data_IF_341492304165
#
_entry.id   IF_341492304165
#
_cell.length_a   1.000
_cell.length_b   1.000
_cell.length_c   1.000
_cell.angle_alpha   90.00
_cell.angle_beta   90.00
_cell.angle_gamma   90.00
#
_symmetry.space_group_name_H-M   'P 1'
#
loop_
_entity.id
_entity.type
_entity.pdbx_description
1 polymer ?
#
# COMPACT_ATOMS: atom_id res chain seq x y z
N UNK A 1 -0.13 -2.66 11.08
CA UNK A 1 -1.31 -3.24 11.59
C UNK A 1 -2.25 -4.11 11.21
N UNK A 2 -2.80 -3.81 9.64
CA UNK A 2 -3.22 -4.70 8.68
C UNK A 2 -2.98 -6.15 8.51
N UNK A 3 -1.53 -5.71 7.88
CA UNK A 3 -0.79 -6.73 7.40
C UNK A 3 -0.56 -7.79 8.86
N UNK A 4 0.24 -7.31 9.84
CA UNK A 4 -0.08 -8.04 10.84
C UNK A 4 -1.38 -8.85 11.16
N UNK A 5 -2.65 -8.39 10.81
CA UNK A 5 -4.07 -9.10 10.84
C UNK A 5 -4.18 -10.13 9.87
N UNK A 6 -3.87 -10.05 8.49
CA UNK A 6 -4.16 -10.66 7.39
C UNK A 6 -2.64 -11.83 7.17
N UNK A 7 -1.64 -11.52 8.77
CA UNK A 7 -0.94 -12.73 8.53
C UNK A 7 -1.07 -13.56 9.35
N UNK A 8 -1.61 -13.26 10.81
CA UNK A 8 -2.01 -13.90 11.74
C UNK A 8 -3.19 -14.91 11.84
N UNK A 9 -4.35 -14.09 11.44
CA UNK A 9 -5.84 -14.15 10.94
C UNK A 9 -6.55 -13.57 10.02
N UNK A 10 -6.06 -14.48 8.48
CA UNK A 10 -6.57 -14.02 7.17
C UNK A 10 -7.48 -14.03 6.92
N UNK A 11 -8.93 -15.38 7.74
CA UNK A 11 -9.97 -15.18 7.75
C UNK A 11 -10.76 -14.48 8.13
N UNK A 12 -10.22 -14.04 9.30
CA UNK A 12 -11.76 -12.76 10.13
C UNK A 12 -12.06 -11.59 9.29
N UNK A 13 -10.99 -11.14 8.53
CA UNK A 13 -11.58 -9.64 7.95
C UNK A 13 -12.87 -9.89 6.90
N UNK A 14 -12.40 -11.48 6.32
CA UNK A 14 -13.58 -12.15 5.46
C UNK A 14 -14.96 -12.36 5.69
N UNK A 15 -14.40 -13.07 6.92
CA UNK A 15 -16.06 -13.24 7.99
C UNK A 15 -16.39 -12.34 8.57
N UNK A 16 -15.87 -11.26 8.59
CA UNK A 16 -16.39 -9.70 9.44
C UNK A 16 -17.16 -8.84 8.41
N UNK A 17 -16.71 -8.97 7.13
CA UNK A 17 -17.29 -8.34 5.91
C UNK A 17 -18.46 -9.34 4.84
N UNK A 18 -18.56 -10.48 4.89
CA UNK A 18 -19.28 -11.75 4.07
C UNK A 18 -18.48 -11.93 2.98
N UNK A 19 -17.11 -11.39 2.41
CA UNK A 19 -16.57 -12.08 1.63
C UNK A 19 -16.23 -13.53 1.38
N UNK A 20 -16.49 -13.91 0.48
CA UNK A 20 -15.86 -15.08 -0.15
C UNK A 20 -14.48 -15.11 -0.07
N UNK A 21 -13.66 -15.99 0.96
CA UNK A 21 -12.43 -16.13 1.00
C UNK A 21 -11.43 -17.20 -0.40
N UNK A 22 -10.19 -16.72 -0.48
CA UNK A 22 -9.95 -17.45 -1.08
C UNK A 22 -9.41 -19.38 -1.53
N UNK A 23 -9.78 -19.46 -2.31
CA UNK A 23 -9.12 -21.07 -1.93
C UNK A 23 -7.87 -21.49 -1.34
N UNK A 24 -6.90 -20.35 -1.94
CA UNK A 24 -5.42 -20.89 -0.07
C UNK A 24 -5.12 -19.59 0.48
N UNK A 25 -5.45 -19.49 1.72
CA UNK A 25 -4.64 -18.00 2.67
C UNK A 25 -3.66 -17.97 2.32
N UNK A 26 -2.63 -18.82 1.51
CA UNK A 26 -1.58 -17.92 1.01
C UNK A 26 -1.33 -17.06 -0.09
N UNK A 27 -2.90 -16.78 -0.66
CA UNK A 27 -2.73 -15.33 -1.46
C UNK A 27 -3.21 -14.55 -1.02
N UNK A 28 -3.61 -14.61 0.63
CA UNK A 28 -3.73 -13.77 1.36
C UNK A 28 -2.48 -12.98 2.36
N UNK A 29 -2.02 -14.29 2.94
CA UNK A 29 -0.84 -14.39 3.73
C UNK A 29 0.96 -13.69 2.93
N UNK A 30 0.73 -13.99 1.85
CA UNK A 30 2.27 -13.67 1.21
C UNK A 30 1.80 -11.94 1.30
N UNK A 31 0.94 -11.26 0.33
CA UNK A 31 0.34 -10.08 0.11
C UNK A 31 0.76 -9.16 1.28
N UNK A 32 0.20 -9.84 2.67
CA UNK A 32 0.40 -9.41 4.06
C UNK A 32 1.98 -9.19 4.57
N UNK A 33 2.72 -10.24 4.31
CA UNK A 33 4.10 -10.50 4.69
C UNK A 33 4.37 -8.99 3.70
N UNK A 34 4.08 -9.03 2.35
CA UNK A 34 4.68 -7.89 1.36
C UNK A 34 4.54 -6.63 1.87
N UNK A 35 3.14 -6.41 2.09
CA UNK A 35 2.49 -4.83 2.84
C UNK A 35 3.46 -4.76 4.17
N UNK A 36 4.29 -5.38 4.84
CA UNK A 36 5.28 -5.48 6.51
C UNK A 36 6.23 -5.24 5.59
N UNK A 37 6.92 -5.94 4.72
CA UNK A 37 8.04 -5.09 4.29
C UNK A 37 8.11 -4.07 3.77
N UNK A 38 7.15 -3.69 2.80
CA UNK A 38 6.56 -2.03 2.11
C UNK A 38 6.62 -1.20 3.73
N UNK A 39 5.23 -1.53 4.57
CA UNK A 39 5.89 -0.82 6.03
C UNK A 39 6.64 0.01 6.41
N UNK A 40 7.86 -1.60 6.46
CA UNK A 40 9.03 -1.27 7.16
C UNK A 40 10.04 0.08 6.42
N UNK A 41 9.83 -0.48 5.38
CA UNK A 41 10.53 0.68 3.93
C UNK A 41 10.01 1.76 4.17
N UNK A 42 8.78 1.89 4.49
CA UNK A 42 8.04 3.11 5.00
C UNK A 42 8.65 4.17 6.10
N UNK A 43 8.84 3.05 7.08
CA UNK A 43 9.63 3.92 7.90
C UNK A 43 11.01 4.08 7.84
N UNK A 44 11.26 3.46 7.29
CA UNK A 44 12.95 3.64 7.16
C UNK A 44 12.83 5.34 6.16
N UNK A 45 12.36 5.18 4.79
CA UNK A 45 11.72 6.56 4.59
C UNK A 45 11.44 7.74 5.54
N UNK A 46 10.56 7.39 6.15
CA UNK A 46 9.85 8.56 7.23
C UNK A 46 11.14 9.12 8.49
N UNK A 47 11.99 8.03 8.53
CA UNK A 47 13.11 8.54 9.58
C UNK A 47 14.07 9.30 9.25
N UNK A 48 14.29 8.96 7.83
CA UNK A 48 15.16 9.97 7.10
C UNK A 48 15.40 9.99 5.85
N UNK A 49 14.13 10.64 5.19
CA UNK A 49 13.85 11.12 3.87
C UNK A 49 14.75 11.20 3.15
N UNK A 50 15.87 12.02 3.20
CA UNK A 50 17.09 12.48 2.04
C UNK A 50 17.54 11.22 2.10
N UNK A 51 18.21 10.66 2.61
CA UNK A 51 18.64 9.38 2.86
C UNK A 51 18.46 8.70 2.00
N UNK A 52 17.01 8.68 2.33
CA UNK A 52 16.40 6.87 1.26
C UNK A 52 15.54 7.18 0.44
N UNK A 53 15.70 8.92 -0.10
CA UNK A 53 15.00 9.59 -1.42
C UNK A 53 14.73 8.01 -2.57
N UNK A 54 15.63 7.24 -2.33
CA UNK A 54 15.52 6.09 -3.69
C UNK A 54 14.64 4.87 -3.73
N UNK A 55 13.93 4.84 -2.36
CA UNK A 55 13.20 3.99 -1.95
C UNK A 55 11.69 4.68 -2.48
N UNK A 56 11.74 5.81 -2.48
CA UNK A 56 10.01 6.75 -2.57
C UNK A 56 9.80 5.97 -4.36
N UNK A 57 10.28 6.23 -4.85
CA UNK A 57 10.10 5.71 -6.18
C UNK A 57 9.35 4.25 -6.28
N UNK A 58 9.67 3.29 -5.04
CA UNK A 58 9.13 2.08 -5.30
C UNK A 58 7.32 2.06 -3.91
N UNK A 59 7.14 3.15 -3.43
CA UNK A 59 6.52 3.56 -2.52
C UNK A 59 5.27 4.23 -3.63
N UNK A 60 6.04 4.97 -4.54
CA UNK A 60 4.76 5.03 -5.82
C UNK A 60 4.48 4.21 -6.41
N UNK A 61 5.20 3.41 -7.10
CA UNK A 61 4.79 1.77 -7.58
C UNK A 61 3.65 1.11 -7.01
N UNK A 62 4.13 0.60 -6.04
CA UNK A 62 3.18 -0.27 -5.01
C UNK A 62 1.77 1.10 -4.99
N UNK A 63 1.50 1.96 -4.76
CA UNK A 63 0.42 2.63 -4.99
C UNK A 63 -0.25 2.59 -6.36
N UNK A 64 0.65 2.52 -7.29
CA UNK A 64 -0.13 2.82 -8.81
C UNK A 64 -0.40 1.56 -9.28
N UNK A 65 -0.01 0.65 -8.63
CA UNK A 65 0.17 -0.98 -8.90
C UNK A 65 -1.43 -1.37 -8.31
N UNK A 66 -1.50 -1.19 -6.94
CA UNK A 66 -2.60 -1.39 -6.21
C UNK A 66 -3.68 -0.48 -6.88
N UNK A 67 -3.74 1.04 -7.11
CA UNK A 67 -5.05 1.71 -7.69
C UNK A 67 -5.37 1.32 -8.52
N UNK A 68 -4.46 0.96 -9.42
CA UNK A 68 -4.71 -0.01 -10.92
C UNK A 68 -5.56 -0.84 -11.16
N UNK A 69 -4.88 -1.55 -10.49
CA UNK A 69 -5.56 -2.90 -10.15
C UNK A 69 -7.24 -3.09 -9.49
N UNK A 70 -7.33 -2.64 -8.17
CA UNK A 70 -8.39 -2.34 -7.40
C UNK A 70 -9.42 -1.50 -8.14
N UNK A 71 -8.61 -0.13 -8.57
CA UNK A 71 -9.52 0.79 -9.21
C UNK A 71 -10.25 0.39 -10.35
N UNK A 72 -9.30 -0.58 -11.25
CA UNK A 72 -10.15 -1.57 -12.16
C UNK A 72 -10.96 -2.33 -12.02
N UNK A 73 -10.75 -3.09 -11.16
CA UNK A 73 -12.31 -3.85 -10.83
C UNK A 73 -13.58 -3.02 -10.04
N UNK A 74 -13.30 -2.27 -9.09
CA UNK A 74 -13.89 -1.56 -8.95
C UNK A 74 -15.11 -0.35 -9.97
N UNK A 75 -14.38 -0.56 -11.13
CA UNK A 75 -15.11 0.46 -12.46
C UNK A 75 -15.99 -0.51 -12.64
N UNK A 76 -15.29 -1.72 -12.91
CA UNK A 76 -16.14 -3.12 -13.12
C UNK A 76 -17.34 -3.83 -12.59
N UNK A 77 -17.65 -2.81 -11.15
CA UNK A 77 -18.69 -3.52 -10.35
C UNK A 77 -18.25 -4.87 -9.58
N UNK A 78 -17.31 -5.55 -9.42
CA UNK A 78 -16.69 -6.46 -8.86
C UNK A 78 -15.48 -6.34 -7.82
N UNK A 79 -15.49 -4.90 -7.47
CA UNK A 79 -14.60 -5.12 -5.85
C UNK A 79 -15.16 -5.15 -4.46
N UNK A 80 -15.18 -6.14 -3.82
CA UNK A 80 -16.05 -5.99 -2.44
C UNK A 80 -15.61 -4.79 -2.19
N UNK A 81 -16.57 -4.47 -0.77
CA UNK A 81 -16.60 -3.14 -0.77
C UNK A 81 -15.21 -2.74 0.75
N UNK A 82 -14.98 -3.80 1.26
CA UNK A 82 -13.64 -4.12 2.15
C UNK A 82 -12.40 -3.32 1.58
N UNK A 83 -11.98 -3.35 0.25
CA UNK A 83 -11.17 -2.81 -0.60
C UNK A 83 -11.51 -1.64 -1.16
N UNK A 84 -12.41 -1.05 -1.15
CA UNK A 84 -12.84 0.32 -1.41
C UNK A 84 -11.89 1.32 -0.96
N UNK A 85 -11.98 1.58 0.69
CA UNK A 85 -11.46 2.33 1.72
C UNK A 85 -9.80 2.47 1.13
N UNK A 86 -9.29 1.24 0.98
CA UNK A 86 -8.00 0.80 0.83
C UNK A 86 -7.33 1.54 -0.44
N UNK A 87 -8.11 1.41 -1.69
CA UNK A 87 -7.96 2.41 -3.26
C UNK A 87 -8.38 3.78 -2.59
N UNK A 88 -9.07 4.00 -1.71
CA UNK A 88 -8.97 5.95 -1.82
C UNK A 88 -7.40 6.10 -0.92
N UNK A 89 -7.22 5.50 0.30
CA UNK A 89 -6.22 5.50 1.17
C UNK A 89 -4.73 5.68 0.18
N UNK A 90 -4.57 4.48 -0.35
CA UNK A 90 -3.73 4.34 -1.44
C UNK A 90 -3.43 5.78 -2.29
N UNK A 91 -4.26 5.70 -3.48
CA UNK A 91 -4.26 6.72 -4.42
C UNK A 91 -4.00 8.11 -3.66
N UNK A 92 -4.20 8.67 -2.15
CA UNK A 92 -4.29 9.69 -1.85
C UNK A 92 -2.64 9.59 -1.04
N UNK A 93 -2.19 8.26 -0.64
CA UNK A 93 -0.71 8.38 -0.34
C UNK A 93 0.38 8.15 -1.84
N UNK A 94 -0.23 7.32 -2.42
CA UNK A 94 0.50 7.99 -3.81
C UNK A 94 0.76 8.97 -4.19
N UNK A 95 -0.58 10.47 -4.09
CA UNK A 95 0.06 11.39 -4.93
C UNK A 95 0.89 12.51 -3.48
N UNK A 96 1.28 11.86 -2.15
CA UNK A 96 1.69 12.63 -1.70
C UNK A 96 3.53 11.83 -1.87
N UNK A 97 3.46 10.40 -1.85
CA UNK A 97 4.65 9.90 -2.36
C UNK A 97 5.38 10.58 -2.97
N UNK A 98 4.92 10.58 -4.20
CA UNK A 98 5.09 11.66 -5.74
C UNK A 98 5.54 13.56 -5.20
N UNK A 99 4.82 13.90 -4.38
CA UNK A 99 5.12 15.17 -3.65
C UNK A 99 6.61 15.12 -3.37
N UNK A 100 6.73 14.09 -1.89
CA UNK A 100 7.84 14.06 -1.33
C UNK A 100 8.83 13.78 -2.33
N UNK A 101 8.88 13.10 -3.04
CA UNK A 101 10.15 12.49 -3.97
C UNK A 101 10.13 13.85 -5.23
N UNK A 102 9.10 14.32 -4.99
CA UNK A 102 9.58 15.96 -6.21
C UNK A 102 10.88 17.18 -5.31
N UNK A 103 9.81 17.03 -4.09
CA UNK A 103 10.38 18.63 -2.86
C UNK A 103 11.69 17.88 -2.70
N UNK A 104 12.25 16.58 -2.24
CA UNK A 104 13.53 16.19 -1.99
C UNK A 104 14.52 16.24 -2.60
N UNK A 105 14.10 16.11 -3.92
CA UNK A 105 14.76 16.13 -5.38
C UNK A 105 15.43 17.46 -5.65
N UNK A 106 14.98 18.65 -5.12
CA UNK A 106 15.08 19.66 -5.06
C UNK A 106 16.93 20.48 -4.56
N UNK A 107 17.71 21.00 -5.18
CA UNK A 107 18.89 21.15 -4.68
C UNK A 107 19.15 22.26 -3.02
N UNK A 108 19.33 21.64 -1.85
CA UNK A 108 19.45 22.62 -1.24
C UNK A 108 20.18 24.14 -1.01
N UNK A 109 19.24 25.64 -1.78
CA UNK A 109 20.23 26.36 -2.11
C UNK A 109 21.10 26.71 -0.90
N UNK A 110 22.18 26.76 -1.80
CA UNK A 110 23.69 27.24 -1.11
C UNK A 110 22.76 28.23 0.33
N UNK A 111 23.12 28.42 1.30
CA UNK A 111 22.62 29.55 2.06
C UNK A 111 23.67 30.64 2.10
#
# INVERSE_FOLDING_TARGET
LLGLLFLAAPTYPYDFFDVTLPNHLGYVQFPAAMLLIFALMFATVAWEPWGNRNLIPYGILLKAAYCGVAGWYWAAGTLPGMWKPFAVIDFIMGLLFAWAWIVLGRPSRPG
#
